data_IF_352578843664
#
_entry.id   IF_352578843664
#
_cell.length_a   1.000
_cell.length_b   1.000
_cell.length_c   1.000
_cell.angle_alpha   90.00
_cell.angle_beta   90.00
_cell.angle_gamma   90.00
#
_symmetry.space_group_name_H-M   'P 1'
#
loop_
_entity.id
_entity.type
_entity.pdbx_description
1 polymer ?
#
# COMPACT_ATOMS: atom_id res chain seq x y z
N UNK A 1 -1.02 -12.58 4.93
CA UNK A 1 -0.08 -13.31 3.50
C UNK A 1 1.31 -12.13 3.88
N UNK A 2 2.42 -12.43 3.53
CA UNK A 2 3.82 -12.07 3.91
C UNK A 2 4.10 -11.61 2.38
N UNK A 3 4.17 -10.74 0.94
CA UNK A 3 4.46 -10.36 0.69
C UNK A 3 5.93 -10.30 0.03
N UNK A 4 6.97 -11.44 0.11
CA UNK A 4 8.13 -10.89 -0.21
C UNK A 4 8.68 -11.03 -1.58
N UNK A 5 9.35 -9.76 -1.97
CA UNK A 5 10.15 -9.78 -3.02
C UNK A 5 8.97 -9.15 -4.06
N UNK A 6 8.05 -7.77 -3.80
CA UNK A 6 7.24 -7.06 -4.78
C UNK A 6 8.38 -5.60 -4.69
N UNK A 7 8.76 -5.71 -6.01
CA UNK A 7 8.75 -4.33 -6.37
C UNK A 7 8.01 -3.28 -6.28
N UNK A 8 8.36 -2.62 -5.21
CA UNK A 8 7.33 -1.62 -4.88
C UNK A 8 6.61 -0.32 -6.26
N UNK A 9 6.87 0.30 -6.69
CA UNK A 9 7.02 0.91 -7.92
C UNK A 9 6.49 0.02 -8.81
N UNK A 10 6.68 -1.37 -9.04
CA UNK A 10 5.51 -1.89 -10.04
C UNK A 10 3.93 -2.29 -9.12
N UNK A 11 4.24 -2.21 -8.14
CA UNK A 11 3.05 -2.65 -7.09
C UNK A 11 1.86 -2.14 -6.85
N UNK A 12 2.74 -0.27 -6.70
CA UNK A 12 1.89 0.89 -6.64
C UNK A 12 0.91 1.14 -7.97
N UNK A 13 2.00 1.08 -9.22
CA UNK A 13 1.67 0.93 -10.73
C UNK A 13 0.38 0.66 -10.58
N UNK A 14 1.04 -1.03 -10.34
CA UNK A 14 -0.28 -2.19 -10.96
C UNK A 14 -1.50 -1.96 -9.92
N UNK A 15 -1.17 -1.44 -9.08
CA UNK A 15 -2.03 -0.92 -7.82
C UNK A 15 -3.51 -0.04 -8.39
N UNK A 16 -2.66 1.13 -8.77
CA UNK A 16 -3.21 2.68 -9.36
C UNK A 16 -4.17 2.31 -10.41
N UNK A 17 -2.99 1.22 -11.77
CA UNK A 17 -3.87 0.84 -12.83
C UNK A 17 -4.95 0.09 -12.92
N UNK A 18 -5.19 -0.79 -11.97
CA UNK A 18 -6.25 -1.67 -11.66
C UNK A 18 -7.58 -1.41 -10.85
N UNK A 19 -7.42 -0.21 -10.06
CA UNK A 19 -7.78 0.64 -8.99
C UNK A 19 -8.29 1.87 -8.94
N UNK A 20 -9.24 2.34 -8.53
CA UNK A 20 -9.46 3.90 -8.42
C UNK A 20 -9.10 4.08 -7.26
N UNK A 21 -7.87 3.92 -7.19
CA UNK A 21 -7.30 4.42 -5.53
C UNK A 21 -6.58 5.30 -5.00
N UNK A 22 -6.94 6.64 -5.28
CA UNK A 22 -6.51 7.79 -4.27
C UNK A 22 -5.33 8.20 -3.04
N UNK A 23 -4.61 8.26 -3.06
CA UNK A 23 -3.52 8.06 -2.24
C UNK A 23 -3.88 9.52 -1.14
N UNK A 24 -3.56 9.24 -0.60
CA UNK A 24 -4.22 10.45 1.30
C UNK A 24 -3.24 10.89 2.15
N UNK A 25 -2.38 9.96 1.79
CA UNK A 25 -1.08 10.45 2.98
C UNK A 25 0.56 9.62 2.65
N UNK A 26 1.28 9.72 3.21
CA UNK A 26 2.45 8.71 3.24
C UNK A 26 3.33 9.72 4.32
N UNK A 27 3.88 8.45 5.15
CA UNK A 27 4.79 8.98 6.20
C UNK A 27 6.00 7.79 6.22
N UNK A 28 7.23 8.42 6.40
CA UNK A 28 8.51 7.69 5.93
C UNK A 28 9.08 7.97 7.47
N UNK A 29 9.33 6.41 7.77
CA UNK A 29 9.98 6.37 8.98
C UNK A 29 11.43 5.46 9.00
N UNK A 30 12.40 6.33 9.08
CA UNK A 30 13.83 5.76 8.97
C UNK A 30 13.78 4.25 7.75
N UNK A 31 13.82 3.25 7.96
CA UNK A 31 13.41 1.67 7.81
C UNK A 31 11.89 1.31 6.94
N UNK A 32 11.10 2.62 6.99
CA UNK A 32 9.90 1.69 6.32
C UNK A 32 8.98 3.21 5.93
N UNK A 33 8.44 2.15 4.70
CA UNK A 33 7.42 3.59 4.26
C UNK A 33 6.14 2.71 4.12
N UNK A 34 4.88 4.27 5.20
CA UNK A 34 3.76 3.98 5.48
C UNK A 34 2.78 5.12 4.22
N UNK A 35 2.18 4.53 3.38
CA UNK A 35 1.17 4.97 2.66
C UNK A 35 -0.37 4.38 3.06
N UNK A 36 -1.32 5.49 2.86
CA UNK A 36 -2.47 4.97 3.16
C UNK A 36 -3.56 5.73 1.52
N UNK A 37 -4.12 5.00 1.47
CA UNK A 37 -5.25 5.16 0.40
C UNK A 37 -6.67 4.83 0.13
N UNK A 38 -6.91 5.47 -0.79
CA UNK A 38 -8.77 5.27 -0.53
C UNK A 38 -8.75 4.30 -1.47
N UNK A 39 -9.51 2.96 -1.85
CA UNK A 39 -10.38 2.73 -3.07
C UNK A 39 -11.22 2.72 -2.57
N UNK A 40 -12.28 3.20 -4.48
CA UNK A 40 -12.91 3.29 -4.66
C UNK A 40 -13.47 2.40 -5.47
N UNK A 41 -14.54 1.37 -4.97
CA UNK A 41 -15.10 0.19 -6.04
C UNK A 41 -16.61 0.21 -6.05
N UNK A 42 -16.82 0.92 -6.89
CA UNK A 42 -18.22 1.19 -7.09
C UNK A 42 -18.81 2.55 -5.83
N UNK A 43 -19.65 2.04 -5.54
CA UNK A 43 -20.28 3.13 -4.23
C UNK A 43 -19.32 2.80 -2.80
N UNK A 44 -18.76 1.98 -3.01
CA UNK A 44 -18.06 1.47 -1.72
C UNK A 44 -16.39 2.37 -1.69
N UNK A 45 -15.86 2.94 -0.57
CA UNK A 45 -14.81 3.25 -0.34
C UNK A 45 -14.22 2.74 0.86
N UNK A 46 -13.17 2.59 0.19
CA UNK A 46 -12.09 1.26 1.29
C UNK A 46 -11.14 2.22 1.29
N UNK A 47 -10.37 2.38 3.15
CA UNK A 47 -9.27 2.99 3.83
C UNK A 47 -8.38 1.37 3.50
N UNK A 48 -7.37 1.63 2.31
CA UNK A 48 -6.26 0.88 2.63
C UNK A 48 -4.60 1.14 3.16
N UNK A 49 -3.81 0.33 4.13
CA UNK A 49 -2.89 0.96 4.71
C UNK A 49 -1.95 0.54 4.00
N UNK A 50 -1.04 0.50 3.24
CA UNK A 50 0.06 -0.34 3.23
C UNK A 50 1.80 0.27 3.45
N UNK A 51 2.04 -0.79 4.01
CA UNK A 51 3.77 -0.64 4.81
C UNK A 51 4.74 -1.52 4.06
N UNK A 52 5.95 -0.65 3.67
CA UNK A 52 6.82 -1.34 3.15
C UNK A 52 8.20 -0.77 3.65
N UNK A 53 8.94 -1.89 3.54
CA UNK A 53 11.03 -1.17 3.75
C UNK A 53 11.28 -0.10 3.12
N UNK A 54 12.05 0.45 3.78
CA UNK A 54 12.24 1.83 2.95
C UNK A 54 13.73 1.43 2.39
N UNK A 55 14.36 0.29 2.42
CA UNK A 55 15.86 0.23 2.30
C UNK A 55 15.94 -1.11 0.75
N UNK A 56 16.36 -1.33 -0.25
CA UNK A 56 16.33 -2.25 -1.41
C UNK A 56 17.14 -3.60 -0.76
N UNK A 57 17.83 -3.83 0.60
CA UNK A 57 18.73 -4.65 1.10
C UNK A 57 17.77 -5.74 1.78
N UNK A 58 16.73 -5.91 2.04
CA UNK A 58 15.93 -6.26 2.98
C UNK A 58 14.69 -6.46 2.24
N UNK A 59 14.46 -7.76 2.38
CA UNK A 59 12.96 -8.58 1.67
C UNK A 59 12.03 -7.71 1.53
N UNK A 60 11.89 -6.80 0.58
CA UNK A 60 10.73 -5.79 0.58
C UNK A 60 9.37 -6.78 0.72
N UNK A 61 9.34 -6.66 2.12
CA UNK A 61 7.65 -6.73 3.18
C UNK A 61 7.16 -6.01 2.87
N UNK A 62 5.81 -6.33 2.27
CA UNK A 62 4.53 -5.58 1.84
C UNK A 62 3.30 -6.18 3.30
N UNK A 63 3.23 -5.32 3.98
CA UNK A 63 1.76 -5.69 4.78
C UNK A 63 0.42 -4.28 4.28
N UNK A 64 -0.72 -5.47 4.03
CA UNK A 64 -1.43 -4.72 3.29
C UNK A 64 -2.48 -4.68 4.52
N UNK A 65 -3.09 -3.90 4.84
CA UNK A 65 -4.44 -3.94 5.71
C UNK A 65 -5.61 -3.01 5.13
N UNK A 66 -6.76 -3.60 5.55
CA UNK A 66 -8.30 -2.88 5.23
C UNK A 66 -8.55 -2.82 6.39
N UNK A 67 -9.15 -1.30 6.54
CA UNK A 67 -9.74 -0.94 7.34
C UNK A 67 -11.54 -0.91 6.84
N UNK A 68 -12.09 -1.19 7.64
CA UNK A 68 -13.63 -1.68 7.31
C UNK A 68 -13.93 -0.46 8.29
N UNK A 69 -15.47 0.21 8.26
CA UNK A 69 -16.09 0.66 9.48
C UNK A 69 -16.45 -0.89 9.62
N UNK A 70 -17.38 -0.54 11.05
CA UNK A 70 -18.28 -1.79 11.44
C UNK A 70 -19.35 -1.28 11.45
#
# INVERSE_FOLDING_TARGET
MTLSDIDRPAFEKRFFERTDAEKIGEERNGAQVSSVYILIAGNRKQLVHLMSASSTDTQSMFIASSIAAD
#
